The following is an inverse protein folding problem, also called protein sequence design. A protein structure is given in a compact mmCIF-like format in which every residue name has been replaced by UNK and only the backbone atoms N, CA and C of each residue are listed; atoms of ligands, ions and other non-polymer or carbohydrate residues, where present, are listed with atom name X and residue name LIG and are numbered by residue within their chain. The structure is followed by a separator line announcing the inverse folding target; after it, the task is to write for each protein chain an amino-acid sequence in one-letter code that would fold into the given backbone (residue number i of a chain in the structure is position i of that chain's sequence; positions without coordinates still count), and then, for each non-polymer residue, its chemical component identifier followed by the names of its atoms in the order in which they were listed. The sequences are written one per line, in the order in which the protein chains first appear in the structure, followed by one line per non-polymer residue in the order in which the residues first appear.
data_IF_043226158026
#
_entry.id   IF_043226158026
#
_cell.length_a   1.000
_cell.length_b   1.000
_cell.length_c   1.000
_cell.angle_alpha   90.00
_cell.angle_beta   90.00
_cell.angle_gamma   90.00
#
_symmetry.space_group_name_H-M   'P 1'
#
loop_
_entity.id
_entity.type
_entity.pdbx_description
1 polymer ?
#
# COMPACT_ATOMS: atom_id res chain seq x y z
N UNK A 1 -9.47 29.27 0.50
CA UNK A 1 -8.48 28.84 1.80
C UNK A 1 -9.20 28.28 2.71
N UNK A 2 -10.74 28.25 2.87
CA UNK A 2 -11.61 27.73 3.92
C UNK A 2 -11.65 26.03 3.71
N UNK A 3 -11.29 25.15 2.38
CA UNK A 3 -11.41 24.07 2.31
C UNK A 3 -10.19 23.63 2.80
N UNK A 4 -8.93 24.35 2.58
CA UNK A 4 -7.49 23.59 3.14
C UNK A 4 -8.02 23.42 4.94
N UNK A 5 -8.69 24.23 5.20
CA UNK A 5 -8.71 24.25 6.49
C UNK A 5 -9.50 23.08 7.35
N UNK A 6 -10.66 22.66 6.13
CA UNK A 6 -11.47 21.35 6.65
C UNK A 6 -10.64 20.22 6.86
N UNK A 7 -9.95 19.98 5.18
CA UNK A 7 -9.16 18.95 4.95
C UNK A 7 -7.31 18.85 6.11
N UNK A 8 -7.34 19.25 6.76
CA UNK A 8 -6.59 19.52 7.76
C UNK A 8 -7.04 19.02 8.63
N UNK A 9 -8.06 19.52 9.31
CA UNK A 9 -8.91 18.67 10.63
C UNK A 9 -9.40 17.65 10.46
N UNK A 10 -9.81 17.04 8.75
CA UNK A 10 -10.29 16.11 8.62
C UNK A 10 -9.20 14.77 8.50
N UNK A 11 -7.63 15.13 7.95
CA UNK A 11 -6.41 14.21 8.33
C UNK A 11 -5.87 14.04 9.54
N UNK A 12 -6.17 15.05 10.36
CA UNK A 12 -5.62 15.43 11.91
C UNK A 12 -6.58 14.28 12.94
N UNK A 13 -7.61 14.00 12.13
CA UNK A 13 -8.96 13.29 13.04
C UNK A 13 -8.76 11.90 12.62
N UNK A 14 -8.01 11.42 11.19
CA UNK A 14 -8.30 10.64 10.87
C UNK A 14 -6.72 9.77 11.31
N UNK A 15 -5.98 10.34 11.29
CA UNK A 15 -4.75 10.20 11.85
C UNK A 15 -4.59 9.82 13.71
N UNK A 16 -5.31 10.76 13.90
CA UNK A 16 -5.75 10.44 15.63
C UNK A 16 -6.17 8.86 16.27
N UNK A 17 -7.52 8.83 15.42
CA UNK A 17 -8.25 7.45 15.50
C UNK A 17 -7.27 6.45 15.01
N UNK A 18 -6.78 6.63 13.69
CA UNK A 18 -5.93 5.29 13.50
C UNK A 18 -4.69 4.98 14.25
N UNK A 19 -4.33 6.33 14.86
CA UNK A 19 -2.71 5.76 16.45
C UNK A 19 -3.74 5.27 17.46
N UNK A 20 -4.96 6.14 17.77
CA UNK A 20 -5.59 5.35 19.10
C UNK A 20 -6.39 4.26 19.36
N UNK A 21 -6.66 3.56 17.97
CA UNK A 21 -7.37 2.95 18.41
C UNK A 21 -6.62 1.17 17.45
N UNK A 22 -5.46 1.24 17.57
CA UNK A 22 -4.65 -0.11 16.77
C UNK A 22 -3.33 -0.10 17.05
N UNK A 23 -3.30 -0.28 18.42
CA UNK A 23 -1.66 -1.00 18.77
C UNK A 23 -1.11 -1.98 18.40
N UNK A 24 0.16 -1.48 18.02
CA UNK A 24 1.03 -2.62 18.13
C UNK A 24 1.17 -3.82 16.83
N UNK A 25 1.06 -3.33 15.55
CA UNK A 25 1.64 -4.16 14.30
C UNK A 25 2.16 -3.35 13.32
N UNK A 26 2.87 -3.39 12.50
CA UNK A 26 3.38 -3.05 11.36
C UNK A 26 2.49 -2.96 10.23
N UNK A 27 1.46 -4.03 9.99
CA UNK A 27 0.63 -4.20 9.09
C UNK A 27 -0.50 -3.40 9.23
N UNK A 28 -0.69 -2.57 10.52
CA UNK A 28 -2.18 -1.37 10.69
C UNK A 28 -1.61 -0.81 10.49
N UNK A 29 -0.61 -0.18 10.69
CA UNK A 29 -0.04 1.29 10.44
C UNK A 29 0.06 1.58 8.77
N UNK A 30 0.76 1.07 8.48
CA UNK A 30 0.41 0.45 6.25
C UNK A 30 -0.66 1.15 6.06
N UNK A 31 -1.73 0.64 6.20
CA UNK A 31 -3.16 0.30 6.08
C UNK A 31 -3.67 1.82 6.52
N UNK A 32 -3.49 2.31 7.78
CA UNK A 32 -3.71 3.40 8.31
C UNK A 32 -3.05 4.93 7.44
N UNK A 33 -1.72 4.51 6.99
CA UNK A 33 -1.15 5.30 5.99
C UNK A 33 -2.36 5.93 4.56
N UNK A 34 -2.37 4.48 3.96
CA UNK A 34 -3.22 4.36 3.12
C UNK A 34 -4.57 5.65 3.02
N UNK A 35 -5.06 5.01 4.57
CA UNK A 35 -6.22 5.21 4.87
C UNK A 35 -6.54 6.90 5.01
N UNK A 36 -5.60 7.10 5.89
CA UNK A 36 -5.58 8.79 5.74
C UNK A 36 -5.14 9.32 4.48
N UNK A 37 -4.46 9.02 3.51
CA UNK A 37 -4.19 9.77 2.20
C UNK A 37 -5.82 9.67 1.30
N UNK A 38 -6.60 8.74 1.99
CA UNK A 38 -8.11 8.13 1.38
C UNK A 38 -9.02 9.15 2.02
N UNK A 39 -8.69 9.92 3.34
CA UNK A 39 -9.46 10.73 4.17
C UNK A 39 -11.04 10.09 4.52
N UNK A 40 -11.08 8.80 5.05
CA UNK A 40 -12.59 8.19 5.80
C UNK A 40 -12.43 6.94 6.14
N UNK A 41 -12.32 7.66 8.03
CA UNK A 41 -12.23 6.17 8.93
C UNK A 41 -13.54 6.45 9.95
N UNK A 42 -14.69 5.68 9.67
CA UNK A 42 -15.35 5.21 11.54
C UNK A 42 -15.78 3.92 10.84
N UNK A 43 -15.06 3.10 11.67
CA UNK A 43 -15.23 1.27 10.84
C UNK A 43 -14.70 0.45 12.05
N UNK A 44 -16.27 0.09 12.75
CA UNK A 44 -16.06 -1.01 13.16
C UNK A 44 -16.30 -2.54 12.70
N UNK A 45 -16.63 -2.35 11.36
CA UNK A 45 -16.92 -3.50 10.60
C UNK A 45 -15.81 -4.49 9.60
N UNK A 46 -15.04 -3.88 9.43
CA UNK A 46 -14.21 -4.62 7.93
C UNK A 46 -12.63 -4.57 8.75
N UNK A 47 -12.70 -4.48 9.73
CA UNK A 47 -11.19 -4.66 10.76
C UNK A 47 -10.36 -5.69 10.33
N UNK A 48 -11.03 -7.28 10.04
CA UNK A 48 -10.77 -8.04 9.34
C UNK A 48 -9.48 -7.93 8.03
N UNK A 49 -10.53 -7.65 6.98
CA UNK A 49 -9.23 -7.47 5.65
C UNK A 49 -8.46 -6.41 5.91
N UNK A 50 -8.76 -5.24 6.64
CA UNK A 50 -7.47 -4.85 6.93
C UNK A 50 -6.38 -5.29 8.14
N UNK A 51 -6.89 -6.17 8.26
CA UNK A 51 -5.49 -6.55 9.38
C UNK A 51 -4.68 -7.80 8.21
N UNK A 52 -5.84 -8.14 7.13
CA UNK A 52 -4.75 -9.10 6.49
C UNK A 52 -3.61 -8.18 5.47
N UNK A 53 -4.93 -7.28 4.66
CA UNK A 53 -3.93 -6.53 4.00
C UNK A 53 -2.63 -6.15 4.51
N UNK A 54 -2.48 -6.00 5.78
CA UNK A 54 -1.12 -5.27 6.23
C UNK A 54 -0.24 -6.01 6.38
N UNK A 55 -0.58 -7.46 6.81
CA UNK A 55 0.37 -8.50 6.72
C UNK A 55 0.83 -9.06 5.55
N UNK A 56 -0.20 -9.06 4.24
CA UNK A 56 0.05 -9.68 3.11
C UNK A 56 1.02 -8.28 2.21
N UNK A 57 0.82 -6.85 2.86
CA UNK A 57 1.88 -5.88 2.20
C UNK A 57 3.27 -6.01 2.90
N UNK A 58 3.33 -6.20 3.83
CA UNK A 58 4.32 -6.36 4.82
C UNK A 58 5.10 -7.26 4.42
N UNK A 59 4.57 -8.63 4.11
CA UNK A 59 5.37 -9.88 3.55
C UNK A 59 5.46 -9.32 2.32
N UNK A 60 5.02 -8.79 1.57
CA UNK A 60 5.02 -8.63 -0.01
C UNK A 60 6.73 -7.79 -0.17
N UNK A 61 6.63 -6.48 0.64
CA UNK A 61 7.72 -5.64 0.51
C UNK A 61 9.11 -6.15 0.68
N UNK A 62 9.07 -7.05 2.32
CA UNK A 62 10.57 -7.79 2.53
C UNK A 62 10.42 -8.68 1.61
N UNK A 63 9.52 -9.57 1.08
CA UNK A 63 10.17 -10.86 -0.25
C UNK A 63 10.41 -10.14 -1.21
N UNK A 64 10.25 -8.99 -1.67
CA UNK A 64 10.79 -8.21 -2.98
C UNK A 64 11.74 -7.86 -2.51
N UNK A 65 12.30 -6.77 -1.27
CA UNK A 65 13.41 -6.23 -0.64
C UNK A 65 14.57 -7.42 -0.75
N UNK A 66 14.26 -8.58 0.01
CA UNK A 66 14.78 -9.63 -0.33
C UNK A 66 15.05 -10.25 -1.67
N UNK A 67 14.26 -10.88 -2.46
CA UNK A 67 14.46 -10.63 -3.18
C UNK A 67 15.49 -9.77 -4.33
N UNK A 68 15.68 -8.71 -4.09
CA UNK A 68 16.33 -7.54 -4.61
C UNK A 68 17.93 -7.78 -4.40
N UNK A 69 18.16 -8.14 -2.84
CA UNK A 69 19.41 -8.26 -2.40
C UNK A 69 19.63 -10.33 -2.96
N UNK A 70 18.92 -11.10 -3.64
CA UNK A 70 19.15 -12.23 -3.76
C UNK A 70 19.28 -12.37 -5.38
N UNK A 71 19.09 -11.36 -6.08
CA UNK A 71 19.02 -11.08 -7.28
C UNK A 71 17.28 -12.43 -8.25
N UNK A 72 16.78 -12.99 -7.18
CA UNK A 72 15.86 -13.72 -7.09
C UNK A 72 14.58 -12.81 -7.71
N UNK A 73 14.06 -13.89 -9.34
CA UNK A 73 13.09 -13.14 -9.76
C UNK A 73 11.98 -13.36 -9.09
N UNK A 74 12.02 -15.11 -8.81
CA UNK A 74 11.21 -15.61 -7.95
C UNK A 74 10.24 -15.01 -6.49
N UNK A 75 11.23 -14.57 -6.10
CA UNK A 75 10.99 -14.09 -5.13
C UNK A 75 10.36 -12.46 -5.05
N UNK A 76 11.09 -11.67 -5.70
CA UNK A 76 10.36 -10.15 -6.60
C UNK A 76 9.12 -10.71 -6.80
N UNK A 77 8.51 -11.73 -7.70
CA UNK A 77 7.25 -11.79 -8.51
C UNK A 77 6.15 -12.21 -7.31
N UNK A 78 6.87 -13.15 -6.10
CA UNK A 78 6.18 -13.67 -5.23
C UNK A 78 5.70 -12.21 -4.17
N UNK A 79 6.59 -11.83 -4.31
CA UNK A 79 6.49 -10.62 -2.74
C UNK A 79 5.37 -8.86 -3.62
N UNK A 80 5.50 -9.24 -4.96
CA UNK A 80 4.81 -8.32 -5.66
C UNK A 80 3.17 -8.79 -5.51
N UNK A 81 3.26 -10.30 -6.05
CA UNK A 81 1.85 -10.98 -5.83
C UNK A 81 0.84 -10.72 -4.11
N UNK A 82 1.94 -10.54 -2.92
CA UNK A 82 1.62 -10.22 -1.88
C UNK A 82 0.90 -9.11 -1.68
N UNK A 83 2.08 -8.33 -2.12
CA UNK A 83 1.06 -6.56 -2.22
C UNK A 83 0.17 -6.41 -3.09
N UNK A 84 -0.04 -7.03 -3.85
CA UNK A 84 -1.53 -7.29 -5.46
C UNK A 84 -2.36 -7.55 -4.00
N UNK A 85 -2.61 -8.61 -3.31
CA UNK A 85 -2.99 -9.46 -2.67
C UNK A 85 -3.96 -8.27 -1.26
N UNK A 86 -2.55 -7.62 -0.64
CA UNK A 86 -3.00 -6.39 0.30
C UNK A 86 -3.87 -6.11 0.07
N UNK A 87 -3.67 -4.92 -1.27
CA UNK A 87 -4.29 -3.92 -1.91
C UNK A 87 -5.98 -4.53 -2.25
N UNK A 88 -5.93 -5.69 -2.78
CA UNK A 88 -7.64 -6.51 -3.07
C UNK A 88 -8.10 -6.56 -1.58
N UNK A 89 -7.59 -6.81 -0.29
CA UNK A 89 -8.07 -6.86 0.81
C UNK A 89 -8.62 -5.27 1.43
N UNK A 90 -7.69 -4.42 0.70
CA UNK A 90 -8.12 -3.22 1.35
C UNK A 90 -8.99 -2.92 0.66
N UNK A 91 -9.28 -3.02 -0.91
CA UNK A 91 -10.17 -2.78 -1.54
C UNK A 91 -11.21 -3.51 -1.16
N UNK A 92 -11.40 -4.82 -0.34
CA UNK A 92 -12.59 -5.74 0.01
C UNK A 92 -13.05 -4.62 1.28
N UNK A 93 -12.14 -4.68 2.22
CA UNK A 93 -12.70 -3.80 3.40
C UNK A 93 -13.14 -2.38 3.20
N UNK A 94 -12.77 -1.46 2.11
CA UNK A 94 -13.21 -0.49 1.80
C UNK A 94 -14.72 -0.82 1.51
N UNK A 95 -15.06 -1.61 0.37
CA UNK A 95 -16.84 -1.97 0.02
C UNK A 95 -17.22 -2.49 1.29
N UNK A 96 -16.95 -3.08 1.73
CA UNK A 96 -17.35 -3.73 3.17
C UNK A 96 -17.92 -2.73 4.17
N UNK A 97 -16.93 -2.01 4.55
CA UNK A 97 -17.50 -0.47 4.96
C UNK A 97 -18.22 1.18 4.44
N UNK A 98 -18.95 0.59 3.01
CA UNK A 98 -19.33 1.28 2.30
C UNK A 98 -18.44 2.74 1.60
N UNK A 99 -17.55 2.23 1.99
CA UNK A 99 -16.37 3.60 0.95
C UNK A 99 -16.20 3.31 -0.18
N UNK A 100 -16.81 3.95 -0.83
CA UNK A 100 -16.42 3.82 -2.67
C UNK A 100 -15.38 4.60 -3.06
N UNK A 101 -15.04 6.16 -2.24
CA UNK A 101 -13.58 6.33 -2.49
C UNK A 101 -12.52 5.99 -2.45
N UNK A 102 -11.79 6.22 -3.94
CA UNK A 102 -10.53 5.43 -3.87
C UNK A 102 -10.15 3.69 -3.99
N UNK A 103 -11.72 3.11 -3.90
CA UNK A 103 -11.84 1.79 -4.29
C UNK A 103 -11.36 1.35 -5.72
N UNK A 104 -11.23 1.94 -6.67
CA UNK A 104 -10.94 1.97 -8.10
C UNK A 104 -9.41 1.99 -8.30
N UNK A 105 -8.98 3.12 -7.22
CA UNK A 105 -7.21 3.13 -7.37
C UNK A 105 -6.64 1.99 -6.82
N UNK A 106 -7.37 1.42 -5.78
CA UNK A 106 -6.68 0.25 -5.00
C UNK A 106 -7.20 -0.72 -5.92
N UNK A 107 -8.08 -1.02 -6.60
CA UNK A 107 -8.80 -2.13 -7.40
C UNK A 107 -7.69 -2.21 -8.69
N UNK A 108 -7.64 -1.30 -9.33
CA UNK A 108 -6.97 -0.76 -10.45
C UNK A 108 -4.69 -1.29 -10.03
N UNK A 109 -4.96 -0.92 -9.14
CA UNK A 109 -3.30 -1.14 -8.78
C UNK A 109 -3.20 -2.69 -8.49
N UNK A 110 -4.15 -3.39 -7.34
CA UNK A 110 -3.89 -4.53 -6.86
C UNK A 110 -4.11 -5.42 -8.15
N UNK A 111 -4.69 -5.24 -9.13
CA UNK A 111 -4.74 -5.93 -10.52
C UNK A 111 -3.18 -5.63 -11.52
N UNK A 112 -2.45 -4.51 -11.33
CA UNK A 112 -1.64 -4.53 -11.87
C UNK A 112 -0.57 -4.71 -11.06
N UNK A 113 -0.22 -5.07 -10.37
CA UNK A 113 0.76 -6.14 -9.18
C UNK A 113 0.13 -7.35 -9.27
N UNK A 114 -0.67 -7.99 -9.68
CA UNK A 114 -0.98 -9.36 -10.01
C UNK A 114 -0.81 -9.74 -11.53
N UNK A 115 -0.59 -8.96 -12.47
CA UNK A 115 -0.92 -9.53 -13.79
C UNK A 115 0.07 -8.41 -14.79
N UNK A 116 0.73 -7.56 -14.28
CA UNK A 116 1.74 -6.39 -14.91
C UNK A 116 3.34 -6.84 -14.59
N UNK A 117 3.55 -7.67 -14.04
CA UNK A 117 5.01 -7.64 -13.95
C UNK A 117 5.91 -8.52 -14.58
N UNK A 118 6.83 -7.55 -15.45
CA UNK A 118 8.17 -7.81 -16.15
C UNK A 118 9.37 -7.55 -15.05
N UNK A 119 10.24 -8.73 -15.01
CA UNK A 119 11.24 -8.84 -13.75
C UNK A 119 12.25 -9.16 -14.67
N UNK A 120 13.83 -7.80 -14.99
CA UNK A 120 14.77 -7.95 -15.75
C UNK A 120 15.87 -8.14 -15.03
N UNK A 121 16.77 -8.83 -14.72
CA UNK A 121 17.26 -9.36 -13.72
C UNK A 121 18.84 -8.82 -14.58
N UNK A 122 19.14 -8.52 -15.27
CA UNK A 122 20.85 -7.38 -15.96
C UNK A 122 20.63 -6.77 -14.66
N UNK A 123 19.65 -5.53 -14.09
CA UNK A 123 19.92 -4.38 -13.76
C UNK A 123 19.14 -4.55 -12.31
N UNK A 124 18.14 -5.83 -12.28
CA UNK A 124 16.95 -5.87 -11.36
C UNK A 124 15.86 -4.67 -11.93
N UNK A 125 15.04 -4.79 -12.86
CA UNK A 125 14.32 -3.68 -13.31
C UNK A 125 13.05 -3.87 -12.77
N UNK A 126 12.21 -3.46 -12.57
CA UNK A 126 10.64 -3.93 -12.16
C UNK A 126 9.68 -3.01 -13.04
N UNK A 127 9.29 -3.94 -14.14
CA UNK A 127 8.57 -2.95 -14.56
C UNK A 127 6.96 -3.34 -14.53
N UNK A 128 6.05 -2.30 -14.47
CA UNK A 128 4.89 -2.49 -14.04
C UNK A 128 4.39 -1.67 -15.38
N UNK A 129 4.09 -2.61 -16.63
CA UNK A 129 3.36 -1.22 -17.31
C UNK A 129 3.91 -0.90 -18.39
N UNK A 130 5.29 -1.15 -18.66
CA UNK A 130 6.36 -0.46 -18.83
C UNK A 130 7.66 0.78 -18.00
N UNK A 131 7.14 0.80 -16.87
CA UNK A 131 7.23 1.84 -16.03
C UNK A 131 8.42 1.11 -14.93
N UNK A 132 9.60 1.39 -15.00
CA UNK A 132 10.77 1.51 -13.92
C UNK A 132 10.52 1.41 -12.31
N UNK A 133 9.50 1.02 -11.83
CA UNK A 133 9.08 1.33 -10.12
C UNK A 133 10.02 0.76 -9.60
N UNK A 134 11.64 0.12 -9.21
CA UNK A 134 12.37 -0.51 -9.03
C UNK A 134 12.73 0.56 -7.51
N UNK A 135 13.04 1.98 -7.81
CA UNK A 135 12.94 2.93 -6.97
C UNK A 135 11.95 3.12 -5.73
N UNK A 136 10.89 2.79 -6.50
CA UNK A 136 9.67 3.12 -5.25
C UNK A 136 9.77 2.30 -4.36
N UNK A 137 9.83 1.09 -5.16
CA UNK A 137 9.67 -0.16 -4.17
C UNK A 137 10.92 -0.24 -3.34
N UNK A 138 11.92 0.19 -3.81
CA UNK A 138 13.26 -0.13 -2.69
C UNK A 138 13.19 1.00 -1.58
N UNK A 139 12.46 1.90 -1.93
CA UNK A 139 12.16 2.91 -1.03
C UNK A 139 10.64 2.84 0.26
N UNK A 140 9.97 2.16 -0.54
CA UNK A 140 9.27 1.66 0.15
C UNK A 140 9.78 0.97 1.48
N UNK A 141 10.16 -0.58 0.81
CA UNK A 141 11.16 -1.53 1.48
C UNK A 141 11.98 -0.65 2.73
N UNK A 142 12.70 0.19 2.34
CA UNK A 142 13.73 1.12 3.54
C UNK A 142 12.93 1.38 4.62
N UNK A 143 11.44 2.70 3.88
CA UNK A 143 10.86 3.51 4.88
C UNK A 143 9.92 1.73 5.80
N UNK A 144 9.52 0.82 5.49
CA UNK A 144 9.30 -0.60 5.99
C UNK A 144 10.06 -1.30 7.44
N UNK A 145 11.54 -1.40 7.07
CA UNK A 145 12.40 -1.28 7.57
C UNK A 145 12.86 -0.09 8.88
N UNK A 146 12.36 0.86 8.52
CA UNK A 146 12.53 2.06 9.14
C UNK A 146 11.45 1.97 10.47
N UNK A 147 10.16 1.27 10.46
CA UNK A 147 9.20 1.33 10.86
C UNK A 147 8.22 2.53 10.49
N UNK A 148 8.34 3.27 9.20
CA UNK A 148 7.98 5.03 9.07
C UNK A 148 6.93 4.27 7.96
N UNK A 149 5.74 3.75 8.84
CA UNK A 149 4.55 3.19 8.14
C UNK A 149 3.87 4.27 7.51
N UNK A 150 3.60 5.45 8.19
CA UNK A 150 3.15 6.62 7.55
C UNK A 150 3.85 7.13 6.15
N UNK A 151 4.89 7.40 5.90
CA UNK A 151 5.92 7.04 4.80
C UNK A 151 5.83 6.12 3.74
N UNK A 152 5.17 4.99 4.16
CA UNK A 152 5.61 3.46 3.50
C UNK A 152 3.71 3.89 2.74
N UNK A 153 2.59 4.40 3.37
CA UNK A 153 1.48 4.37 2.87
C UNK A 153 1.64 5.42 1.60
N UNK A 154 2.10 6.95 2.18
CA UNK A 154 2.25 7.98 1.21
C UNK A 154 2.82 7.62 -0.05
N UNK A 155 3.66 6.79 0.43
CA UNK A 155 4.99 6.49 -1.12
C UNK A 155 3.88 5.37 -2.04
N UNK A 156 3.33 3.99 -1.15
CA UNK A 156 2.55 3.36 -1.77
C UNK A 156 1.39 3.61 -2.40
N UNK A 157 0.68 5.15 -2.17
CA UNK A 157 -0.37 6.02 -2.92
C UNK A 157 0.33 6.11 -3.76
N UNK A 158 1.77 6.88 -4.04
CA UNK A 158 1.89 7.71 -5.02
C UNK A 158 2.68 6.53 -6.06
N UNK A 159 2.55 5.30 -5.77
CA UNK A 159 3.67 4.55 -6.66
C UNK A 159 1.62 4.02 -7.21
N UNK A 160 0.69 3.46 -6.49
CA UNK A 160 -0.78 3.41 -7.08
C UNK A 160 -1.01 4.14 -7.81
N UNK A 161 -1.20 5.46 -7.64
CA UNK A 161 -1.37 7.03 -8.99
C UNK A 161 -0.49 6.40 -10.37
N UNK A 162 0.95 6.06 -10.03
CA UNK A 162 1.68 6.18 -10.90
C UNK A 162 1.46 4.71 -11.96
N UNK A 163 0.78 3.69 -11.66
CA UNK A 163 0.63 2.54 -12.08
C UNK A 163 -0.99 2.56 -13.15
N UNK A 164 -1.92 3.67 -12.29
CA UNK A 164 -3.06 3.65 -12.78
C UNK A 164 -3.58 4.73 -13.34
N UNK A 165 -2.71 5.79 -13.34
CA UNK A 165 -3.30 7.14 -14.33
C UNK A 165 -2.43 6.57 -15.77
N UNK A 166 -2.45 5.47 -16.61
CA UNK A 166 -1.65 5.18 -18.02
C UNK A 166 -2.80 3.93 -18.17
#
# INVERSE_FOLDING_TARGET
MRHAFFFLVVLALASAKCSLQMPDRPARQIVCGILEELLVFNATGCKTDFTNSGTELSNGFRGIGAGIKAKSTKAIKNGLVLVGTGLRDINRGLNDCGITSGVSIVANGAVSFSSGIAVITQTVKILIRGENIYNDIWDIYTLDQAADYDAVGHKLVHLLKLIVAR
#
